data_IF_405300226360
#
_entry.id   IF_405300226360
#
_cell.length_a   1.000
_cell.length_b   1.000
_cell.length_c   1.000
_cell.angle_alpha   90.00
_cell.angle_beta   90.00
_cell.angle_gamma   90.00
#
_symmetry.space_group_name_H-M   'P 1'
#
loop_
_entity.id
_entity.type
_entity.pdbx_description
1 polymer ?
#
# COMPACT_ATOMS: atom_id res chain seq x y z
N UNK A 1 -2.21 15.26 -16.41
CA UNK A 1 -3.25 14.56 -15.17
C UNK A 1 -3.02 15.00 -13.98
N UNK A 2 -3.26 13.96 -12.79
CA UNK A 2 -2.51 14.11 -11.53
C UNK A 2 -1.23 14.04 -11.46
N UNK A 3 -0.67 14.92 -10.44
CA UNK A 3 -1.27 15.70 -9.44
C UNK A 3 -1.75 16.86 -10.26
N UNK A 4 -1.65 17.63 -11.12
CA UNK A 4 -1.64 18.87 -11.73
C UNK A 4 -3.06 19.15 -12.30
N UNK A 5 -3.98 17.98 -12.52
CA UNK A 5 -4.96 18.11 -12.92
C UNK A 5 -6.19 16.96 -12.96
N UNK A 6 -6.76 17.42 -12.35
CA UNK A 6 -8.20 15.95 -11.95
C UNK A 6 -8.86 16.16 -13.03
N UNK A 7 -9.14 15.48 -13.82
CA UNK A 7 -10.02 15.61 -14.81
C UNK A 7 -9.70 16.93 -15.75
N UNK A 8 -10.91 17.76 -15.45
CA UNK A 8 -10.80 19.05 -16.51
C UNK A 8 -9.91 20.44 -15.22
N UNK A 9 -10.14 19.80 -14.19
CA UNK A 9 -9.72 20.90 -13.22
C UNK A 9 -8.38 20.90 -12.95
N UNK A 10 -7.95 22.12 -12.42
CA UNK A 10 -6.52 22.42 -11.93
C UNK A 10 -6.85 22.14 -10.15
N UNK A 11 -5.54 21.18 -9.78
CA UNK A 11 -5.67 20.86 -8.43
C UNK A 11 -5.05 21.85 -7.61
N UNK A 12 -3.85 22.30 -8.25
CA UNK A 12 -3.14 23.58 -7.83
C UNK A 12 -2.20 22.63 -7.01
N UNK A 13 -2.70 21.79 -6.25
CA UNK A 13 -1.73 20.89 -4.84
C UNK A 13 -0.44 20.67 -5.16
N UNK A 14 0.27 20.83 -6.25
CA UNK A 14 1.91 20.57 -6.27
C UNK A 14 3.05 21.54 -6.89
N UNK A 15 3.75 22.22 -6.38
CA UNK A 15 4.47 23.21 -6.64
C UNK A 15 4.86 23.01 -7.64
N UNK A 16 5.52 21.94 -8.13
CA UNK A 16 5.91 22.02 -9.53
C UNK A 16 4.59 21.69 -10.79
N UNK A 17 3.76 22.35 -10.75
CA UNK A 17 2.86 22.08 -11.66
C UNK A 17 2.70 23.62 -12.25
N UNK A 18 3.28 24.55 -11.50
CA UNK A 18 3.07 25.81 -11.69
C UNK A 18 3.81 26.54 -13.40
N UNK A 19 4.57 25.51 -13.44
CA UNK A 19 5.21 25.65 -14.81
C UNK A 19 4.27 25.05 -16.37
N UNK A 20 3.47 24.08 -15.57
CA UNK A 20 2.59 23.18 -16.58
C UNK A 20 1.43 24.14 -16.96
N UNK A 21 0.62 25.07 -16.21
CA UNK A 21 -0.17 25.71 -16.91
C UNK A 21 -0.27 27.15 -17.67
N UNK A 22 0.90 27.21 -17.79
CA UNK A 22 1.34 28.72 -18.83
C UNK A 22 1.88 28.07 -20.03
N UNK A 23 1.34 28.95 -20.91
CA UNK A 23 2.40 28.84 -22.49
C UNK A 23 2.08 27.55 -23.04
N UNK A 24 1.33 26.38 -22.89
CA UNK A 24 1.36 24.91 -22.99
C UNK A 24 -0.17 24.36 -23.65
N UNK A 25 -0.35 23.86 -24.31
CA UNK A 25 -1.61 23.18 -24.94
C UNK A 25 -1.65 21.99 -24.25
N UNK A 26 -2.47 21.84 -23.25
CA UNK A 26 -3.20 20.70 -22.30
C UNK A 26 -4.57 19.53 -22.93
N UNK A 27 -3.84 18.78 -23.54
CA UNK A 27 -4.90 17.87 -24.17
C UNK A 27 -5.94 17.24 -22.87
N UNK A 28 -7.00 17.87 -22.97
CA UNK A 28 -8.02 17.37 -22.14
C UNK A 28 -8.43 15.94 -22.02
N UNK A 29 -9.00 15.30 -20.94
CA UNK A 29 -9.19 14.03 -20.48
C UNK A 29 -10.31 14.02 -21.90
N UNK A 30 -10.60 12.73 -22.40
CA UNK A 30 -11.83 12.39 -23.58
C UNK A 30 -12.76 11.99 -22.72
N UNK A 31 -13.04 11.31 -21.45
CA UNK A 31 -13.62 11.03 -20.55
C UNK A 31 -13.58 11.73 -19.26
N UNK A 32 -14.05 12.28 -18.58
CA UNK A 32 -14.29 12.59 -16.79
C UNK A 32 -15.59 12.76 -16.23
N UNK A 33 -15.82 12.45 -14.83
CA UNK A 33 -16.81 12.15 -14.01
C UNK A 33 -16.66 12.60 -12.70
N UNK A 34 -17.54 13.62 -12.35
CA UNK A 34 -17.20 14.47 -10.99
C UNK A 34 -17.48 13.50 -9.86
N UNK A 35 -16.53 13.48 -8.65
CA UNK A 35 -16.66 13.16 -7.42
C UNK A 35 -17.97 12.95 -6.69
N UNK A 36 -19.00 12.12 -7.45
CA UNK A 36 -20.11 11.78 -7.00
C UNK A 36 -20.51 10.28 -6.79
N UNK A 37 -21.89 10.33 -5.87
CA UNK A 37 -22.15 8.37 -6.02
C UNK A 37 -21.05 7.81 -5.55
N UNK A 38 -19.89 8.11 -4.64
CA UNK A 38 -18.90 7.28 -4.19
C UNK A 38 -17.94 7.22 -4.80
N UNK A 39 -18.17 7.78 -5.88
CA UNK A 39 -17.20 7.89 -7.29
C UNK A 39 -15.86 9.08 -6.87
N UNK A 40 -14.61 8.53 -7.39
CA UNK A 40 -13.21 9.61 -6.70
C UNK A 40 -11.88 9.19 -7.08
N UNK A 41 -12.06 7.71 -7.54
CA UNK A 41 -10.52 7.46 -7.74
C UNK A 41 -10.56 6.68 -8.85
N UNK A 42 -10.36 7.08 -10.01
CA UNK A 42 -10.22 6.10 -11.58
C UNK A 42 -9.53 6.13 -11.30
N UNK A 43 -9.25 4.42 -12.33
CA UNK A 43 -8.14 3.54 -12.49
C UNK A 43 -8.28 3.09 -13.94
N UNK A 44 -7.11 3.54 -14.48
CA UNK A 44 -7.11 3.54 -15.71
C UNK A 44 -6.88 2.25 -15.83
N UNK A 45 -7.02 1.57 -16.81
CA UNK A 45 -7.46 0.19 -17.10
C UNK A 45 -7.05 -0.03 -19.16
N UNK A 46 -7.79 -1.22 -19.26
CA UNK A 46 -7.65 -1.56 -20.92
C UNK A 46 -8.49 -1.65 -21.86
N UNK A 47 -7.74 -1.76 -22.73
CA UNK A 47 -8.36 -2.44 -24.56
C UNK A 47 -8.43 -3.63 -24.07
N UNK A 48 -9.89 -3.62 -24.31
CA UNK A 48 -10.30 -5.12 -24.03
C UNK A 48 -9.85 -6.02 -25.85
N UNK A 49 -8.78 -6.76 -26.60
CA UNK A 49 -8.66 -7.00 -27.67
C UNK A 49 -9.18 -8.65 -27.67
N UNK A 50 -9.45 -9.26 -26.51
CA UNK A 50 -9.89 -10.56 -26.77
C UNK A 50 -11.38 -10.92 -27.18
N UNK A 51 -11.37 -12.15 -27.55
CA UNK A 51 -12.85 -12.76 -27.99
C UNK A 51 -14.24 -13.39 -26.54
N UNK A 52 -13.16 -13.66 -25.52
CA UNK A 52 -14.07 -14.24 -24.74
C UNK A 52 -15.25 -13.12 -23.99
N UNK A 53 -15.43 -12.17 -24.70
CA UNK A 53 -16.24 -11.28 -24.43
C UNK A 53 -17.31 -10.98 -25.60
N UNK A 54 -18.35 -10.46 -25.16
CA UNK A 54 -19.21 -10.50 -26.75
C UNK A 54 -19.10 -8.89 -27.26
N UNK A 55 -19.03 -9.53 -28.76
CA UNK A 55 -18.50 -8.53 -29.64
C UNK A 55 -18.34 -6.74 -29.21
N UNK A 56 -19.70 -6.72 -29.16
CA UNK A 56 -19.85 -5.37 -28.41
C UNK A 56 -18.79 -4.78 -27.60
N UNK A 57 -17.70 -5.43 -26.87
CA UNK A 57 -17.02 -5.16 -25.58
C UNK A 57 -15.47 -5.29 -26.45
N UNK A 58 -15.67 -5.71 -27.91
CA UNK A 58 -14.21 -5.65 -28.52
C UNK A 58 -13.27 -4.29 -28.65
N UNK A 59 -12.23 -4.00 -28.37
CA UNK A 59 -12.13 -2.62 -28.30
C UNK A 59 -12.29 -1.67 -27.79
N UNK A 60 -13.20 -1.66 -26.91
CA UNK A 60 -13.94 -1.00 -25.56
C UNK A 60 -12.80 -0.65 -24.58
N UNK A 61 -12.82 0.07 -23.57
CA UNK A 61 -12.01 0.15 -22.60
C UNK A 61 -12.64 0.25 -21.54
N UNK A 62 -12.05 -0.72 -21.10
CA UNK A 62 -12.65 -1.39 -19.21
C UNK A 62 -11.62 -0.22 -18.14
N UNK A 63 -12.30 0.41 -17.53
CA UNK A 63 -11.66 1.38 -16.38
C UNK A 63 -12.48 0.94 -15.10
N UNK A 64 -11.52 1.06 -14.13
CA UNK A 64 -12.42 0.48 -12.61
C UNK A 64 -12.32 2.78 -11.80
N UNK A 65 -13.12 2.48 -10.38
CA UNK A 65 -13.13 3.12 -9.51
C UNK A 65 -12.92 2.83 -8.52
N UNK A 66 -11.61 3.17 -7.76
CA UNK A 66 -11.52 2.56 -6.43
C UNK A 66 -12.64 2.48 -5.30
N UNK A 67 -13.15 4.02 -5.29
CA UNK A 67 -13.89 4.55 -4.31
C UNK A 67 -15.08 3.46 -4.17
N UNK A 68 -15.37 3.72 -5.97
CA UNK A 68 -17.08 3.28 -5.73
C UNK A 68 -16.98 1.69 -6.35
N UNK A 69 -15.88 1.01 -5.92
CA UNK A 69 -15.73 -0.54 -5.89
C UNK A 69 -16.48 -1.20 -7.79
N UNK A 70 -16.17 -0.42 -8.75
CA UNK A 70 -17.00 -0.82 -9.80
C UNK A 70 -15.93 -1.07 -11.39
N UNK A 71 -16.36 -1.57 -12.01
CA UNK A 71 -15.80 -1.64 -13.37
C UNK A 71 -16.83 -1.05 -14.58
N UNK A 72 -15.88 -0.72 -15.27
CA UNK A 72 -17.01 0.50 -16.38
C UNK A 72 -16.20 0.06 -17.29
N UNK A 73 -17.62 0.55 -18.44
CA UNK A 73 -16.55 0.21 -20.28
C UNK A 73 -16.96 1.57 -20.52
N UNK A 74 -16.10 2.27 -21.28
CA UNK A 74 -16.21 3.07 -21.74
C UNK A 74 -16.04 2.69 -23.24
N UNK A 75 -17.58 3.48 -24.13
CA UNK A 75 -17.64 3.61 -25.44
C UNK A 75 -17.65 4.51 -25.94
N UNK A 76 -17.81 4.63 -27.26
CA UNK A 76 -18.54 5.92 -27.68
C UNK A 76 -19.41 5.76 -29.27
N UNK A 77 -20.72 6.78 -28.79
CA UNK A 77 -21.72 6.94 -29.95
C UNK A 77 -20.89 7.20 -30.95
N UNK A 78 -21.47 7.24 -32.30
CA UNK A 78 -20.73 7.12 -33.37
C UNK A 78 -20.83 8.63 -33.99
N UNK A 79 -21.11 9.45 -32.82
CA UNK A 79 -21.32 11.39 -33.26
C UNK A 79 -19.59 11.38 -32.67
N UNK A 80 -19.01 10.35 -31.82
CA UNK A 80 -17.60 10.43 -31.10
C UNK A 80 -17.69 10.96 -29.51
N UNK A 81 -18.96 10.30 -29.15
CA UNK A 81 -19.91 10.57 -27.54
C UNK A 81 -19.41 9.71 -27.01
N UNK A 82 -18.11 9.98 -25.71
CA UNK A 82 -18.06 9.19 -24.91
C UNK A 82 -19.38 8.45 -24.07
N UNK A 83 -19.87 7.45 -23.77
CA UNK A 83 -20.69 7.13 -23.48
C UNK A 83 -19.83 5.50 -22.36
N UNK A 84 -20.28 5.70 -21.41
CA UNK A 84 -19.65 5.25 -20.32
C UNK A 84 -21.36 4.41 -19.30
N UNK A 85 -20.79 2.78 -19.15
CA UNK A 85 -21.69 2.18 -18.85
C UNK A 85 -21.29 0.96 -17.59
N UNK A 86 -21.91 0.92 -16.50
CA UNK A 86 -21.33 -0.11 -15.83
C UNK A 86 -21.55 -1.36 -15.92
N UNK A 87 -20.40 -2.55 -15.71
CA UNK A 87 -19.95 -3.70 -16.13
C UNK A 87 -20.28 -4.46 -15.12
N UNK A 88 -19.28 -4.14 -13.52
CA UNK A 88 -19.57 -4.97 -12.86
C UNK A 88 -19.71 -3.93 -11.68
N UNK A 89 -20.25 -4.55 -10.63
CA UNK A 89 -19.98 -4.29 -9.37
C UNK A 89 -18.88 -5.26 -8.35
N UNK A 90 -18.89 -4.59 -6.74
CA UNK A 90 -18.11 -5.45 -6.24
C UNK A 90 -16.96 -5.73 -6.82
N UNK A 91 -16.19 -4.96 -7.61
CA UNK A 91 -14.94 -4.69 -7.93
C UNK A 91 -13.99 -4.34 -7.04
N UNK A 92 -14.06 -4.67 -5.68
CA UNK A 92 -13.08 -4.09 -4.20
C UNK A 92 -11.91 -3.39 -4.69
N UNK A 93 -11.63 -2.07 -4.90
CA UNK A 93 -10.55 -1.47 -5.01
C UNK A 93 -9.06 -1.78 -6.17
N UNK A 94 -9.94 -2.37 -7.22
CA UNK A 94 -9.02 -2.24 -8.40
C UNK A 94 -7.84 -1.37 -8.30
N UNK A 95 -6.52 -1.64 -8.77
CA UNK A 95 -5.78 -0.75 -9.20
C UNK A 95 -5.09 -1.07 -10.70
N UNK A 96 -5.05 -1.74 -11.04
CA UNK A 96 -5.19 -2.12 -13.00
C UNK A 96 -5.58 -3.40 -13.08
N UNK A 97 -5.82 -2.96 -14.70
CA UNK A 97 -6.31 -4.01 -15.31
C UNK A 97 -5.62 -4.47 -16.34
N UNK A 98 -5.69 -5.61 -17.65
CA UNK A 98 -5.20 -5.76 -18.29
C UNK A 98 -5.21 -7.17 -19.25
N UNK A 99 -5.23 -6.86 -20.56
CA UNK A 99 -6.07 -8.04 -21.03
C UNK A 99 -4.39 -9.08 -21.53
N UNK A 100 -4.93 -10.44 -20.79
CA UNK A 100 -3.95 -11.54 -20.90
C UNK A 100 -3.81 -12.26 -22.25
N UNK A 101 -3.14 -12.96 -22.37
CA UNK A 101 -2.44 -14.08 -23.63
C UNK A 101 -3.97 -15.27 -24.50
N UNK A 102 -4.62 -14.94 -22.99
CA UNK A 102 -5.82 -16.14 -23.50
C UNK A 102 -7.14 -15.26 -23.99
N UNK A 103 -6.94 -13.94 -23.97
CA UNK A 103 -8.20 -13.13 -24.36
C UNK A 103 -8.95 -12.75 -23.33
N UNK A 104 -8.52 -12.98 -21.99
CA UNK A 104 -9.27 -12.72 -20.75
C UNK A 104 -9.02 -11.54 -19.96
N UNK A 105 -9.61 -10.86 -19.70
CA UNK A 105 -9.30 -9.53 -18.81
C UNK A 105 -8.79 -9.61 -17.27
N UNK A 106 -8.15 -9.30 -16.86
CA UNK A 106 -7.44 -9.44 -15.57
C UNK A 106 -7.16 -7.69 -14.79
N UNK A 107 -7.63 -8.15 -13.73
CA UNK A 107 -7.26 -7.07 -12.77
C UNK A 107 -7.07 -7.76 -11.39
N UNK A 108 -6.28 -6.56 -10.61
CA UNK A 108 -5.12 -6.20 -9.89
C UNK A 108 -6.57 -5.49 -8.61
N UNK A 109 -6.65 -6.60 -7.64
CA UNK A 109 -7.20 -6.02 -6.76
C UNK A 109 -6.39 -5.70 -5.25
N UNK A 110 -6.18 -4.23 -4.77
CA UNK A 110 -5.43 -4.16 -3.86
C UNK A 110 -5.97 -4.36 -2.68
N UNK A 111 -7.30 -3.78 -2.63
CA UNK A 111 -7.87 -4.71 -1.12
C UNK A 111 -7.53 -6.24 -0.22
N UNK A 112 -7.14 -6.78 -1.73
CA UNK A 112 -6.93 -8.31 -1.28
C UNK A 112 -5.83 -8.63 -1.96
N UNK A 113 -5.07 -7.80 -2.27
CA UNK A 113 -3.80 -8.31 -3.01
C UNK A 113 -3.70 -9.27 -4.32
N UNK A 114 -5.34 -9.73 -4.93
CA UNK A 114 -5.32 -10.82 -6.03
C UNK A 114 -5.47 -10.05 -7.34
N UNK A 115 -4.76 -11.03 -8.08
CA UNK A 115 -4.85 -10.45 -9.75
C UNK A 115 -6.15 -11.84 -9.93
N UNK A 116 -7.11 -11.23 -9.93
CA UNK A 116 -8.29 -12.20 -11.22
C UNK A 116 -8.78 -11.90 -12.44
N UNK A 117 -8.64 -13.08 -13.01
CA UNK A 117 -9.57 -13.32 -14.40
C UNK A 117 -10.92 -12.84 -14.21
N UNK A 118 -11.23 -12.28 -15.26
CA UNK A 118 -12.63 -11.43 -15.31
C UNK A 118 -13.56 -12.10 -16.26
N UNK A 119 -14.29 -12.86 -15.68
CA UNK A 119 -15.45 -13.74 -16.25
C UNK A 119 -16.64 -12.86 -16.97
N UNK A 120 -17.21 -13.08 -18.05
CA UNK A 120 -18.46 -12.74 -18.79
C UNK A 120 -20.01 -13.91 -18.64
N UNK A 121 -20.41 -13.43 -17.22
CA UNK A 121 -21.58 -14.53 -17.58
C UNK A 121 -22.83 -14.17 -17.32
N UNK A 122 -23.18 -12.76 -18.27
CA UNK A 122 -24.50 -12.62 -18.56
C UNK A 122 -25.14 -13.55 -19.87
N UNK A 123 -26.80 -13.31 -19.34
CA UNK A 123 -28.11 -14.19 -19.85
C UNK A 123 -28.59 -12.90 -20.24
N UNK A 124 -28.50 -13.51 -21.78
CA UNK A 124 -30.21 -12.96 -22.39
C UNK A 124 -30.10 -11.45 -23.04
N UNK A 125 -29.62 -11.33 -24.35
CA UNK A 125 -30.41 -10.18 -25.28
C UNK A 125 -29.26 -9.24 -25.50
N UNK A 126 -28.97 -9.15 -26.79
CA UNK A 126 -28.50 -8.16 -27.80
C UNK A 126 -26.83 -8.47 -28.23
N UNK A 127 -27.30 -10.20 -28.52
CA UNK A 127 -25.35 -10.39 -29.00
C UNK A 127 -24.62 -9.62 -30.04
N UNK A 128 -25.72 -9.18 -30.87
CA UNK A 128 -25.65 -8.61 -32.18
C UNK A 128 -25.09 -7.27 -32.46
N UNK A 129 -25.30 -6.19 -31.80
CA UNK A 129 -24.53 -4.74 -31.28
C UNK A 129 -22.90 -5.07 -31.72
N UNK A 130 -23.22 -4.55 -32.88
CA UNK A 130 -21.34 -4.21 -33.16
C UNK A 130 -20.25 -3.47 -31.94
N UNK A 131 -19.22 -3.07 -31.69
CA UNK A 131 -18.59 -2.24 -31.51
C UNK A 131 -18.76 -0.87 -31.76
N UNK A 132 -19.24 -0.14 -31.17
CA UNK A 132 -19.30 1.06 -31.32
C UNK A 132 -17.66 1.63 -30.70
N UNK A 133 -16.80 1.12 -29.96
CA UNK A 133 -15.54 1.55 -29.27
C UNK A 133 -14.75 1.58 -30.67
N UNK A 134 -14.20 2.33 -31.96
CA UNK A 134 -13.18 1.79 -32.48
C UNK A 134 -11.70 2.79 -31.87
N UNK A 135 -11.27 1.99 -31.46
CA UNK A 135 -9.76 2.48 -30.61
C UNK A 135 -9.16 1.86 -32.17
N UNK A 136 -8.65 3.20 -32.50
CA UNK A 136 -7.77 2.98 -34.07
C UNK A 136 -7.01 1.91 -32.98
N UNK A 137 -6.92 0.73 -33.73
CA UNK A 137 -5.13 0.13 -33.85
C UNK A 137 -4.22 0.40 -33.32
N UNK A 138 -3.77 0.85 -32.20
CA UNK A 138 -2.16 1.18 -31.99
C UNK A 138 -1.61 1.16 -33.55
N UNK A 139 -0.63 1.71 -33.81
CA UNK A 139 0.22 1.67 -34.90
C UNK A 139 1.08 0.51 -34.60
N UNK A 140 0.70 -0.82 -35.41
CA UNK A 140 1.85 -2.27 -35.35
C UNK A 140 2.81 -2.13 -34.89
N UNK A 141 3.63 -0.75 -34.82
CA UNK A 141 5.20 -0.88 -34.92
C UNK A 141 5.10 -1.48 -33.50
N UNK A 142 6.51 -1.56 -33.10
CA UNK A 142 7.47 -2.03 -31.86
C UNK A 142 7.33 -0.68 -30.90
N UNK A 143 7.16 -1.05 -30.10
CA UNK A 143 7.79 0.03 -28.82
C UNK A 143 9.02 0.98 -29.32
N UNK A 144 9.66 2.41 -29.02
CA UNK A 144 10.64 2.75 -29.47
C UNK A 144 11.92 2.51 -28.62
N UNK A 145 12.98 1.97 -29.14
CA UNK A 145 14.23 1.60 -28.35
C UNK A 145 14.51 2.78 -27.86
N UNK A 146 14.76 2.41 -26.36
CA UNK A 146 15.14 3.54 -25.70
C UNK A 146 16.56 3.21 -24.49
N UNK A 147 17.39 4.58 -24.52
CA UNK A 147 19.18 4.19 -24.18
C UNK A 147 19.13 4.86 -23.36
N UNK A 148 19.44 5.06 -22.08
CA UNK A 148 20.01 5.72 -21.18
C UNK A 148 21.55 5.66 -21.14
N UNK A 149 21.70 6.99 -21.71
CA UNK A 149 23.72 7.12 -22.09
C UNK A 149 24.45 7.20 -20.96
N UNK A 150 24.30 8.26 -19.76
CA UNK A 150 24.47 8.00 -18.76
C UNK A 150 23.31 8.74 -17.25
N UNK A 151 23.98 8.43 -16.25
CA UNK A 151 25.15 7.82 -15.73
C UNK A 151 24.33 6.35 -16.22
N UNK A 152 25.80 5.44 -16.20
CA UNK A 152 25.43 3.61 -16.46
C UNK A 152 24.93 3.16 -15.29
N UNK A 153 24.12 1.60 -15.68
CA UNK A 153 23.15 1.45 -14.61
C UNK A 153 24.05 0.85 -13.07
N UNK A 154 23.68 0.79 -12.14
CA UNK A 154 24.62 0.45 -10.79
C UNK A 154 25.70 1.44 -10.08
N UNK A 155 25.73 2.58 -10.98
CA UNK A 155 26.58 3.60 -10.65
C UNK A 155 26.46 4.00 -9.05
N UNK A 156 27.38 4.07 -8.60
CA UNK A 156 28.14 4.64 -7.16
C UNK A 156 28.13 6.00 -7.15
N UNK A 157 26.79 7.07 -6.68
CA UNK A 157 26.97 8.32 -6.17
C UNK A 157 27.13 9.01 -4.98
N UNK A 158 28.39 9.88 -5.02
CA UNK A 158 28.07 10.66 -3.80
C UNK A 158 27.23 11.32 -3.19
N UNK A 159 26.98 11.11 -2.05
CA UNK A 159 25.96 11.93 -1.16
C UNK A 159 25.89 13.87 -1.57
N UNK A 160 24.85 14.19 -2.10
CA UNK A 160 25.14 15.52 -2.11
C UNK A 160 25.43 15.61 -3.67
N UNK A 161 25.92 14.63 -4.63
CA UNK A 161 26.68 14.91 -5.97
C UNK A 161 25.24 15.90 -7.02
N UNK A 162 25.47 16.40 -7.43
CA UNK A 162 24.41 16.80 -9.06
C UNK A 162 24.87 15.29 -9.97
N UNK A 163 24.06 14.91 -10.52
CA UNK A 163 24.10 13.54 -11.34
C UNK A 163 23.66 14.63 -12.68
N UNK A 164 23.95 14.46 -13.65
CA UNK A 164 23.50 14.66 -15.33
C UNK A 164 22.63 13.61 -15.84
N UNK A 165 21.85 13.07 -16.24
CA UNK A 165 21.37 12.26 -16.93
C UNK A 165 21.33 12.87 -18.29
N UNK A 166 21.35 11.81 -19.37
CA UNK A 166 21.19 11.58 -20.68
C UNK A 166 21.00 10.71 -21.69
N UNK A 167 19.92 10.28 -22.57
CA UNK A 167 19.26 9.11 -23.50
C UNK A 167 18.77 9.51 -24.52
N UNK A 168 18.61 8.84 -25.26
CA UNK A 168 17.74 8.84 -26.38
C UNK A 168 16.92 7.43 -26.79
N UNK A 169 15.84 7.78 -27.95
CA UNK A 169 15.29 7.07 -28.12
C UNK A 169 15.25 6.65 -29.80
N UNK A 170 15.32 5.53 -30.52
CA UNK A 170 14.91 4.95 -31.89
C UNK A 170 13.84 4.22 -31.78
N UNK A 171 12.75 4.87 -33.02
CA UNK A 171 11.89 3.62 -33.33
C UNK A 171 12.53 2.26 -34.05
N UNK A 172 11.70 1.38 -34.32
CA UNK A 172 12.45 0.14 -34.96
C UNK A 172 12.95 0.20 -36.23
N UNK A 173 12.56 1.03 -37.08
CA UNK A 173 13.21 1.14 -38.26
C UNK A 173 14.98 2.45 -38.46
N UNK A 174 15.31 2.36 -36.98
CA UNK A 174 15.91 3.43 -36.54
C UNK A 174 15.89 5.14 -36.03
N UNK A 175 14.55 5.94 -37.21
CA UNK A 175 14.34 6.85 -37.02
C UNK A 175 14.27 7.05 -35.41
N UNK A 176 15.10 8.24 -35.38
CA UNK A 176 14.66 8.67 -33.96
C UNK A 176 14.06 9.74 -33.43
N UNK A 177 13.28 9.30 -32.01
CA UNK A 177 12.11 9.80 -31.54
C UNK A 177 12.44 11.66 -31.26
N UNK A 178 12.24 12.18 -31.79
CA UNK A 178 11.83 13.74 -30.86
C UNK A 178 12.19 14.13 -29.77
N UNK A 179 13.16 14.89 -29.09
CA UNK A 179 13.23 15.30 -27.68
C UNK A 179 12.48 15.51 -27.11
N UNK A 180 11.80 15.99 -27.88
CA UNK A 180 9.79 16.59 -26.71
C UNK A 180 9.19 15.69 -26.44
N UNK A 181 9.39 14.19 -26.94
CA UNK A 181 8.88 12.96 -27.06
C UNK A 181 9.50 11.96 -25.73
N UNK A 182 10.52 12.72 -25.08
CA UNK A 182 11.49 12.00 -23.95
C UNK A 182 11.06 12.29 -22.47
N UNK A 183 10.90 11.77 -21.86
CA UNK A 183 10.68 11.97 -20.26
C UNK A 183 11.32 11.20 -19.37
N UNK A 184 12.13 11.77 -18.14
CA UNK A 184 12.72 10.95 -17.11
C UNK A 184 11.53 11.18 -15.85
N UNK A 185 11.72 9.75 -14.97
CA UNK A 185 11.12 9.40 -14.15
C UNK A 185 11.94 8.89 -13.21
N UNK A 186 11.78 9.25 -11.54
CA UNK A 186 13.19 9.05 -10.86
C UNK A 186 12.09 8.37 -9.32
N UNK A 187 12.31 7.04 -8.91
CA UNK A 187 11.70 6.57 -7.87
C UNK A 187 13.11 6.71 -6.63
N UNK A 188 12.35 6.93 -5.66
CA UNK A 188 13.82 6.66 -4.13
C UNK A 188 12.84 5.18 -3.95
N UNK A 189 14.22 4.42 -3.72
CA UNK A 189 14.00 3.25 -3.21
C UNK A 189 14.35 2.66 -1.91
N UNK A 190 13.90 2.99 -0.83
CA UNK A 190 14.10 1.90 0.46
C UNK A 190 14.23 0.48 0.64
N UNK A 191 14.22 -0.26 1.21
CA UNK A 191 13.70 -1.62 1.99
C UNK A 191 12.31 -1.29 2.09
N UNK A 192 11.59 -0.82 2.82
CA UNK A 192 10.24 -0.77 3.60
C UNK A 192 9.55 0.32 2.72
N UNK A 193 9.72 1.09 1.94
CA UNK A 193 8.63 1.78 0.90
C UNK A 193 9.61 2.67 0.33
N UNK A 194 8.43 3.14 -0.73
CA UNK A 194 9.36 3.86 -2.05
C UNK A 194 8.64 5.34 -2.51
N UNK A 195 9.43 5.88 -2.70
CA UNK A 195 8.92 7.29 -3.13
C UNK A 195 8.67 7.77 -4.61
N UNK A 196 7.24 7.85 -4.73
CA UNK A 196 7.58 7.85 -6.51
C UNK A 196 7.20 8.79 -7.58
N UNK A 197 7.89 10.49 -6.54
CA UNK A 197 8.00 11.52 -7.40
C UNK A 197 9.75 12.11 -7.07
N UNK A 198 10.37 11.45 -7.26
CA UNK A 198 11.84 12.06 -6.84
C UNK A 198 12.41 12.63 -7.93
N UNK A 199 12.27 12.49 -9.10
CA UNK A 199 12.55 12.54 -10.20
C UNK A 199 11.79 13.12 -11.04
N UNK A 200 10.92 14.12 -11.85
CA UNK A 200 10.50 14.05 -13.05
C UNK A 200 10.92 15.62 -13.94
N UNK A 201 11.12 15.05 -15.48
CA UNK A 201 11.91 16.04 -15.92
C UNK A 201 11.53 15.57 -18.05
N UNK A 202 11.63 16.29 -18.40
CA UNK A 202 11.28 15.88 -19.91
C UNK A 202 12.41 16.46 -21.04
N UNK A 203 12.55 15.80 -22.20
CA UNK A 203 13.66 16.01 -23.03
C UNK A 203 15.15 15.13 -22.79
N UNK A 204 15.75 15.41 -23.66
CA UNK A 204 16.77 14.01 -23.82
C UNK A 204 17.38 13.96 -22.57
N UNK A 205 17.95 14.93 -21.54
CA UNK A 205 18.67 15.40 -20.58
C UNK A 205 18.33 16.06 -19.43
N UNK A 206 18.45 15.30 -17.86
CA UNK A 206 17.86 16.08 -17.05
C UNK A 206 18.86 15.91 -15.68
N UNK A 207 19.12 17.13 -14.54
CA UNK A 207 19.57 16.61 -13.49
C UNK A 207 18.63 16.44 -12.88
N UNK A 208 19.30 16.19 -11.39
CA UNK A 208 18.78 15.30 -9.86
C UNK A 208 20.65 16.00 -9.03
N UNK A 209 19.49 16.01 -8.08
CA UNK A 209 21.43 15.82 -6.69
C UNK A 209 20.65 14.93 -5.88
N UNK A 210 21.71 14.20 -5.66
CA UNK A 210 21.33 12.54 -4.91
C UNK A 210 21.76 13.29 -3.15
N UNK A 211 20.26 13.33 -2.59
CA UNK A 211 20.42 13.94 -1.49
C UNK A 211 20.42 12.30 -0.37
N UNK A 212 21.60 13.06 1.02
CA UNK A 212 21.28 11.76 2.08
C UNK A 212 19.91 11.80 2.11
N UNK A 213 19.77 9.96 2.41
CA UNK A 213 18.38 9.12 2.50
C UNK A 213 18.62 8.14 3.30
N UNK A 214 19.63 7.98 4.10
CA UNK A 214 20.10 6.91 4.54
C UNK A 214 20.82 5.64 4.10
N UNK A 215 20.78 4.81 4.70
CA UNK A 215 21.16 3.22 4.90
C UNK A 215 20.41 2.53 3.55
N UNK A 216 20.51 1.56 3.25
CA UNK A 216 19.80 0.35 2.05
C UNK A 216 18.75 1.54 1.23
N UNK A 217 19.00 2.62 0.76
CA UNK A 217 18.81 3.13 -0.31
C UNK A 217 19.24 3.54 -1.40
N UNK A 218 18.65 3.42 -2.64
CA UNK A 218 18.80 3.42 -4.32
C UNK A 218 17.89 4.39 -4.69
N UNK A 219 18.48 4.89 -6.12
CA UNK A 219 17.58 5.76 -6.78
C UNK A 219 17.18 4.48 -8.46
N UNK A 220 15.75 4.52 -8.85
CA UNK A 220 15.68 4.17 -10.18
C UNK A 220 15.54 4.92 -10.85
N UNK A 221 15.87 5.39 -11.88
CA UNK A 221 15.47 6.49 -12.52
C UNK A 221 15.61 5.72 -14.12
N UNK A 222 14.39 6.34 -14.71
CA UNK A 222 13.93 5.46 -15.95
C UNK A 222 13.46 6.71 -17.21
N UNK A 223 14.03 6.50 -18.56
CA UNK A 223 14.16 7.24 -19.28
C UNK A 223 13.10 6.62 -20.29
N UNK A 224 11.55 7.28 -20.77
CA UNK A 224 10.78 7.30 -21.75
C UNK A 224 10.22 7.92 -22.53
N UNK A 225 10.03 7.23 -24.07
CA UNK A 225 9.54 7.70 -24.93
C UNK A 225 8.88 7.50 -25.62
N UNK A 226 8.13 8.01 -26.37
CA UNK A 226 6.27 8.20 -27.00
C UNK A 226 6.85 7.82 -28.16
N UNK A 227 6.46 6.64 -28.69
CA UNK A 227 6.89 6.47 -30.30
C UNK A 227 5.74 5.92 -30.95
N UNK A 228 6.14 6.03 -32.43
CA UNK A 228 4.86 5.79 -33.59
C UNK A 228 4.31 4.42 -33.04
N UNK A 229 5.14 3.14 -32.57
CA UNK A 229 4.16 1.80 -31.91
C UNK A 229 3.62 2.19 -30.46
N UNK A 230 4.39 3.34 -29.73
CA UNK A 230 3.74 3.07 -28.32
C UNK A 230 4.69 3.69 -27.71
N UNK A 231 4.78 3.25 -26.32
CA UNK A 231 5.75 3.82 -24.82
C UNK A 231 7.01 3.45 -24.93
N UNK A 232 8.23 3.18 -25.29
CA UNK A 232 9.07 2.34 -24.53
C UNK A 232 9.82 3.28 -23.51
N UNK A 233 10.62 2.31 -22.83
CA UNK A 233 10.82 2.51 -22.02
C UNK A 233 12.45 1.54 -21.22
N UNK A 234 13.35 2.23 -20.51
CA UNK A 234 14.79 2.37 -20.04
C UNK A 234 14.73 2.73 -18.79
N UNK A 235 15.29 1.50 -17.91
CA UNK A 235 15.71 2.50 -16.03
C UNK A 235 16.97 1.76 -16.35
N UNK A 236 17.73 2.36 -15.30
CA UNK A 236 18.60 2.36 -14.31
C UNK A 236 19.05 2.70 -12.47
N UNK A 237 19.67 1.74 -11.73
CA UNK A 237 19.79 2.44 -10.74
C UNK A 237 21.12 2.57 -10.04
N UNK A 238 20.67 3.53 -8.80
CA UNK A 238 22.00 4.15 -8.98
C UNK A 238 21.96 4.72 -7.17
N UNK A 239 23.38 4.06 -6.58
CA UNK A 239 23.30 3.47 -5.49
C UNK A 239 24.33 4.58 -4.86
N UNK A 240 24.15 5.19 -3.20
CA UNK A 240 24.80 5.74 -2.91
C UNK A 240 26.06 5.79 -2.35
N UNK A 241 27.55 6.52 -2.38
CA UNK A 241 29.04 5.71 -2.18
C UNK A 241 29.26 6.39 -0.74
N UNK A 242 29.56 5.92 -0.06
CA UNK A 242 30.00 6.16 1.60
C UNK A 242 31.20 7.30 1.75
N UNK A 243 31.58 7.84 0.35
CA UNK A 243 32.99 8.94 0.23
C UNK A 243 31.98 10.25 0.96
N UNK A 244 31.81 10.82 2.21
CA UNK A 244 31.77 12.02 2.44
C UNK A 244 33.16 12.72 2.45
N UNK A 245 33.35 13.75 1.40
CA UNK A 245 34.26 14.90 1.42
C UNK A 245 34.51 15.67 2.49
N UNK A 246 35.10 14.83 3.13
CA UNK A 246 36.32 15.55 4.72
C UNK A 246 36.09 16.76 4.93
N UNK A 247 34.80 16.91 6.15
CA UNK A 247 35.27 17.95 7.35
C UNK A 247 36.81 17.72 8.01
N UNK A 248 37.61 18.49 7.68
CA UNK A 248 38.84 18.76 8.22
C UNK A 248 38.25 19.26 9.75
N UNK A 249 38.80 18.07 11.02
CA UNK A 249 39.37 18.49 12.33
C UNK A 249 38.40 18.53 12.87
N UNK A 250 38.72 16.95 14.02
CA UNK A 250 39.34 16.97 14.85
C UNK A 250 39.60 15.96 16.18
N UNK A 251 40.51 14.88 16.21
CA UNK A 251 40.75 13.64 17.02
C UNK A 251 39.72 13.47 18.40
N UNK A 252 39.26 12.64 18.32
CA UNK A 252 39.21 11.95 19.47
C UNK A 252 39.85 10.33 19.75
N UNK A 253 40.78 9.87 19.50
CA UNK A 253 41.83 8.41 19.78
C UNK A 253 40.76 7.92 21.04
N UNK A 254 39.99 6.88 21.01
CA UNK A 254 40.26 5.67 22.04
C UNK A 254 40.43 4.39 21.82
N UNK A 255 41.45 3.66 21.87
CA UNK A 255 41.83 2.29 21.27
C UNK A 255 41.31 1.07 22.05
N UNK A 256 41.15 0.21 21.61
CA UNK A 256 40.97 -1.25 21.61
C UNK A 256 41.49 -1.84 22.66
N UNK A 257 41.45 -2.40 24.07
CA UNK A 257 41.68 -3.32 24.51
C UNK A 257 41.13 -4.53 24.45
N UNK A 258 41.48 -5.50 23.96
CA UNK A 258 40.93 -7.26 23.07
C UNK A 258 42.00 -7.72 24.40
N UNK A 259 40.92 -8.50 25.12
CA UNK A 259 41.42 -9.92 25.99
C UNK A 259 40.83 -10.84 25.40
N UNK A 260 41.75 -11.69 24.72
CA UNK A 260 42.13 -13.13 24.51
C UNK A 260 41.84 -13.83 25.66
N UNK A 261 40.67 -15.00 25.55
CA UNK A 261 40.61 -16.04 26.46
C UNK A 261 39.95 -17.32 25.93
N UNK A 262 40.64 -18.47 25.73
CA UNK A 262 39.82 -19.57 24.80
C UNK A 262 39.35 -20.97 25.52
N UNK A 263 39.32 -21.92 25.08
CA UNK A 263 39.05 -23.03 24.96
C UNK A 263 38.06 -23.64 26.39
N UNK A 264 36.84 -24.57 25.64
CA UNK A 264 37.01 -26.07 25.89
C UNK A 264 35.67 -26.24 25.55
N UNK A 265 35.56 -26.68 24.96
CA UNK A 265 34.17 -28.45 24.49
C UNK A 265 33.35 -28.54 25.66
N UNK A 266 32.15 -29.00 24.52
CA UNK A 266 31.18 -30.36 24.64
C UNK A 266 31.52 -31.42 25.52
N UNK A 267 30.33 -32.22 26.15
CA UNK A 267 30.54 -33.63 26.18
C UNK A 267 29.24 -34.17 25.09
N UNK A 268 30.29 -35.14 24.48
CA UNK A 268 29.23 -36.23 23.68
C UNK A 268 27.40 -36.67 24.46
N UNK A 269 27.05 -36.62 23.73
CA UNK A 269 25.47 -37.70 23.87
C UNK A 269 25.56 -39.22 23.72
N UNK A 270 25.41 -40.14 23.86
CA UNK A 270 25.07 -41.65 23.42
C UNK A 270 24.12 -42.37 22.66
N UNK A 271 24.25 -43.11 21.76
CA UNK A 271 23.50 -43.00 20.68
C UNK A 271 23.06 -45.07 21.42
N UNK A 272 21.99 -44.96 20.85
CA UNK A 272 20.89 -46.29 21.19
C UNK A 272 19.59 -46.19 21.30
N UNK A 273 18.65 -47.05 20.81
CA UNK A 273 18.89 -47.61 19.95
C UNK A 273 16.79 -47.76 19.09
N UNK A 274 16.77 -48.40 17.90
CA UNK A 274 15.66 -48.80 17.56
C UNK A 274 14.86 -50.09 18.20
N UNK A 275 12.81 -49.92 18.14
CA UNK A 275 12.35 -50.75 18.03
C UNK A 275 11.04 -50.87 18.20
N UNK A 276 10.08 -50.54 16.77
CA UNK A 276 8.90 -50.61 16.43
C UNK A 276 7.45 -50.65 17.88
N UNK A 277 6.71 -49.68 17.47
CA UNK A 277 5.40 -49.81 16.74
C UNK A 277 4.19 -50.97 17.70
N UNK A 278 3.23 -49.69 17.59
CA UNK A 278 1.57 -50.40 17.84
C UNK A 278 0.93 -49.87 19.34
N UNK A 279 0.12 -49.19 19.64
CA UNK A 279 -1.05 -49.71 20.32
C UNK A 279 -1.45 -49.34 21.13
N UNK A 280 -2.04 -47.99 21.93
CA UNK A 280 -3.15 -47.58 22.31
C UNK A 280 -3.73 -45.90 22.79
N UNK A 281 -4.30 -46.22 22.40
CA UNK A 281 -5.67 -44.69 23.19
C UNK A 281 -5.05 -43.26 23.29
N UNK A 282 -5.35 -41.83 23.16
CA UNK A 282 -4.91 -41.04 23.15
C UNK A 282 -5.47 -40.49 24.88
N UNK A 283 -4.46 -39.89 25.52
CA UNK A 283 -4.37 -39.54 26.90
C UNK A 283 -4.87 -38.29 26.47
N UNK A 284 -5.72 -37.48 27.28
CA UNK A 284 -5.94 -36.20 27.25
C UNK A 284 -4.72 -35.92 28.24
N UNK A 285 -4.09 -34.28 27.44
CA UNK A 285 -3.07 -33.59 28.45
C UNK A 285 -3.61 -32.15 28.13
N UNK A 286 -4.74 -31.64 28.56
CA UNK A 286 -4.78 -30.68 28.88
C UNK A 286 -4.22 -29.98 30.07
N UNK A 287 -3.59 -29.40 29.88
CA UNK A 287 -2.73 -28.36 31.03
C UNK A 287 -1.43 -28.55 31.04
N UNK A 288 -0.51 -27.82 30.38
CA UNK A 288 0.84 -26.83 31.20
C UNK A 288 1.02 -26.13 29.93
N UNK A 289 0.19 -24.71 29.39
CA UNK A 289 1.07 -23.37 29.09
C UNK A 289 -0.11 -22.70 29.39
N UNK A 290 0.29 -21.48 30.88
CA UNK A 290 -0.49 -20.84 30.74
C UNK A 290 -0.69 -19.38 29.80
N UNK A 291 -1.21 -19.62 28.99
CA UNK A 291 -1.22 -18.77 27.73
C UNK A 291 -2.64 -18.36 27.47
N UNK A 292 -2.90 -16.88 28.63
CA UNK A 292 -4.16 -16.77 28.64
C UNK A 292 -4.79 -16.14 27.36
N UNK A 293 -5.91 -16.54 26.82
CA UNK A 293 -5.94 -16.27 25.24
C UNK A 293 -6.88 -14.85 25.96
N UNK A 294 -6.49 -13.84 24.55
CA UNK A 294 -7.23 -12.16 25.03
C UNK A 294 -6.45 -11.27 24.31
N UNK A 295 -6.61 -9.92 24.14
CA UNK A 295 -5.47 -8.68 23.89
C UNK A 295 -4.40 -8.57 25.27
N UNK A 296 -3.26 -7.79 25.49
CA UNK A 296 -2.36 -7.72 26.40
C UNK A 296 -2.47 -6.03 27.02
N UNK A 297 -3.19 -5.74 27.27
CA UNK A 297 -3.04 -4.12 27.54
C UNK A 297 -1.98 -3.55 28.32
N UNK A 298 -1.31 -2.45 28.05
CA UNK A 298 -0.12 -1.84 28.75
C UNK A 298 -0.65 -0.08 28.88
N UNK A 299 -0.52 0.35 30.06
CA UNK A 299 -1.18 1.45 30.48
C UNK A 299 -0.08 2.26 31.10
N UNK A 300 0.03 3.42 30.56
CA UNK A 300 1.27 4.56 30.86
C UNK A 300 0.42 5.62 31.50
N UNK A 301 0.66 5.86 33.25
CA UNK A 301 0.07 6.99 34.15
C UNK A 301 0.72 8.45 33.94
N UNK A 302 -0.41 9.32 34.29
CA UNK A 302 0.59 11.06 34.49
C UNK A 302 1.21 11.54 32.68
N UNK A 303 0.46 11.05 31.88
CA UNK A 303 0.84 11.75 30.80
C UNK A 303 -0.37 12.81 30.07
N UNK A 304 0.34 14.01 30.35
CA UNK A 304 -0.16 15.48 29.89
C UNK A 304 -0.81 15.07 28.38
N UNK A 305 -1.72 16.15 28.00
CA UNK A 305 -2.33 16.03 26.38
C UNK A 305 -2.92 15.27 25.91
N UNK A 306 -3.76 15.30 25.10
CA UNK A 306 -4.32 14.67 23.80
C UNK A 306 -3.92 13.75 23.05
N UNK A 307 -2.92 13.86 22.50
CA UNK A 307 -2.33 13.45 21.21
C UNK A 307 -2.12 11.86 21.39
N UNK A 308 -1.84 11.04 20.44
CA UNK A 308 -1.24 9.72 20.78
C UNK A 308 0.60 10.25 20.83
N UNK A 309 1.05 11.41 20.43
CA UNK A 309 2.69 11.42 20.06
C UNK A 309 3.22 11.95 21.40
N UNK A 310 1.78 11.98 22.76
CA UNK A 310 2.06 12.30 24.08
C UNK A 310 2.73 11.01 25.02
N UNK A 311 1.93 9.94 24.52
CA UNK A 311 2.74 8.33 24.74
C UNK A 311 3.77 7.96 23.97
N UNK A 312 3.49 8.13 22.56
CA UNK A 312 5.07 7.19 22.02
C UNK A 312 5.95 8.13 22.42
N UNK A 313 5.58 9.34 22.72
CA UNK A 313 7.36 10.15 22.73
C UNK A 313 7.70 10.07 24.14
N UNK A 314 6.84 9.84 25.17
CA UNK A 314 7.86 9.07 26.36
C UNK A 314 8.86 7.83 26.60
N UNK A 315 9.70 8.58 27.23
CA UNK A 315 11.49 7.47 27.29
C UNK A 315 10.82 5.89 28.26
N UNK A 316 9.59 6.04 28.52
CA UNK A 316 9.04 4.75 29.17
C UNK A 316 8.50 3.71 28.07
N UNK A 317 7.87 4.29 26.43
CA UNK A 317 7.18 4.01 25.93
C UNK A 317 8.32 3.19 25.00
N UNK A 318 7.76 1.66 24.69
CA UNK A 318 6.91 0.96 24.86
C UNK A 318 7.68 0.23 25.82
N UNK A 319 8.67 0.29 26.60
CA UNK A 319 9.24 -1.02 27.16
C UNK A 319 8.84 -1.06 28.92
N UNK A 320 8.41 0.21 29.40
CA UNK A 320 8.09 0.50 31.05
C UNK A 320 6.81 0.52 30.95
N UNK A 321 5.57 0.08 30.66
CA UNK A 321 4.12 0.32 31.70
C UNK A 321 3.88 0.34 32.80
N UNK A 322 3.07 0.78 33.40
CA UNK A 322 2.52 1.40 34.59
C UNK A 322 1.83 -0.39 35.51
N UNK A 323 1.08 -0.08 34.49
CA UNK A 323 0.18 -1.83 34.65
C UNK A 323 -0.24 -2.54 33.15
N UNK A 324 -0.26 -3.79 33.47
CA UNK A 324 -0.26 -5.01 31.99
C UNK A 324 -1.99 -5.63 32.61
N UNK A 325 -2.34 -5.49 31.67
CA UNK A 325 -3.77 -6.89 31.83
C UNK A 325 -3.81 -7.69 30.72
N UNK A 326 -4.40 -8.74 30.64
CA UNK A 326 -5.24 -9.13 29.46
C UNK A 326 -6.63 -8.93 29.33
N UNK A 327 -6.90 -8.33 28.41
CA UNK A 327 -8.55 -7.85 28.21
C UNK A 327 -9.20 -9.34 27.23
N UNK A 328 -10.53 -9.85 27.61
CA UNK A 328 -11.36 -10.40 26.72
C UNK A 328 -12.37 -9.75 25.74
N UNK A 329 -11.66 -8.94 25.29
CA UNK A 329 -12.29 -7.89 24.15
C UNK A 329 -11.37 -6.92 23.55
N UNK A 330 -11.05 -6.58 22.40
CA UNK A 330 -10.65 -4.72 22.28
C UNK A 330 -11.35 -4.07 22.56
N UNK A 331 -12.04 -3.99 23.61
CA UNK A 331 -12.60 -2.78 24.05
C UNK A 331 -12.41 -2.35 26.17
N UNK A 332 -12.06 -1.13 26.23
CA UNK A 332 -12.18 -0.54 27.68
C UNK A 332 -13.19 0.25 27.77
N UNK A 333 -14.14 0.08 28.94
CA UNK A 333 -15.19 1.03 28.92
C UNK A 333 -15.01 1.93 30.49
N UNK A 334 -15.25 2.82 30.42
CA UNK A 334 -15.28 3.72 31.54
C UNK A 334 -14.59 4.56 32.29
N UNK A 335 -14.62 5.56 33.24
CA UNK A 335 -13.72 6.52 33.51
C UNK A 335 -12.90 5.12 34.04
N UNK A 336 -11.71 4.89 33.64
CA UNK A 336 -10.66 4.01 34.52
C UNK A 336 -9.84 4.77 35.21
N UNK A 337 -9.44 6.10 34.63
CA UNK A 337 -8.26 7.39 34.76
C UNK A 337 -8.24 8.64 34.00
N UNK A 338 -7.94 9.57 34.38
CA UNK A 338 -7.40 11.08 33.53
C UNK A 338 -6.08 10.94 33.35
N UNK A 339 -5.45 11.46 32.42
CA UNK A 339 -4.40 11.56 32.05
C UNK A 339 -3.51 10.65 31.96
N UNK A 340 -3.60 9.23 30.85
CA UNK A 340 -3.06 8.45 30.47
C UNK A 340 -3.10 7.82 29.24
N UNK A 341 -2.25 7.21 28.72
CA UNK A 341 -1.82 6.46 27.58
C UNK A 341 -2.06 4.78 27.67
N UNK A 342 -2.54 4.21 26.79
CA UNK A 342 -2.45 2.80 26.59
C UNK A 342 -2.20 2.05 24.94
N UNK A 343 -1.66 0.86 25.38
CA UNK A 343 -1.12 -0.18 23.84
C UNK A 343 -2.45 -1.55 24.25
N UNK A 344 -2.67 -1.74 23.49
CA UNK A 344 -3.60 -3.00 23.35
C UNK A 344 -3.17 -3.69 22.08
N UNK A 345 -2.44 -5.05 22.55
CA UNK A 345 -1.75 -5.87 21.21
C UNK A 345 -2.52 -6.90 21.52
N UNK A 346 -1.74 -7.71 20.71
CA UNK A 346 -1.98 -9.17 20.11
C UNK A 346 -1.91 -10.05 18.84
N UNK A 347 -2.91 -10.82 18.62
CA UNK A 347 -3.08 -11.17 17.59
C UNK A 347 -4.81 -11.53 17.07
N UNK A 348 -5.29 -11.35 15.68
CA UNK A 348 -6.73 -11.29 15.36
C UNK A 348 -6.60 -12.65 14.30
N UNK A 349 -7.52 -13.35 15.36
CA UNK A 349 -7.90 -14.68 13.90
C UNK A 349 -9.20 -14.22 13.63
N UNK A 350 -9.58 -14.49 12.12
CA UNK A 350 -11.06 -14.31 11.61
C UNK A 350 -11.23 -15.57 11.91
N UNK A 351 -12.60 -15.87 12.05
CA UNK A 351 -12.91 -16.91 11.67
C UNK A 351 -13.62 -17.60 10.10
N UNK A 352 -13.25 -16.82 9.26
CA UNK A 352 -13.85 -16.96 8.00
C UNK A 352 -13.23 -16.49 7.14
N UNK A 353 -12.69 -16.53 6.16
CA UNK A 353 -11.92 -15.55 5.29
C UNK A 353 -12.83 -14.74 4.50
N UNK A 354 -12.33 -13.59 4.16
CA UNK A 354 -13.27 -12.63 3.34
C UNK A 354 -12.69 -11.11 3.42
N UNK A 355 -13.87 -10.11 3.18
CA UNK A 355 -13.61 -8.96 3.52
C UNK A 355 -14.13 -8.56 4.75
N UNK A 356 -13.29 -7.47 5.44
CA UNK A 356 -13.42 -7.32 7.09
C UNK A 356 -13.24 -5.85 6.67
N UNK A 357 -14.16 -4.98 7.53
CA UNK A 357 -14.42 -3.82 7.83
C UNK A 357 -14.20 -3.36 9.04
N UNK A 358 -12.88 -2.57 9.85
CA UNK A 358 -12.76 -2.26 11.39
C UNK A 358 -13.44 -0.64 11.71
N UNK A 359 -13.64 -0.74 12.70
CA UNK A 359 -13.88 0.64 13.24
C UNK A 359 -13.21 0.84 14.49
N UNK A 360 -12.69 1.96 14.88
CA UNK A 360 -12.28 2.50 16.03
C UNK A 360 -13.54 3.08 16.32
N UNK A 361 -13.34 3.63 18.62
CA UNK A 361 -13.88 4.49 18.79
C UNK A 361 -13.10 4.22 20.11
N UNK A 362 -12.72 5.91 20.30
CA UNK A 362 -11.86 5.94 21.08
C UNK A 362 -12.04 7.83 21.95
N UNK A 363 -11.79 8.21 23.12
CA UNK A 363 -11.81 9.30 23.83
C UNK A 363 -10.41 9.59 24.46
N UNK A 364 -9.72 10.22 24.85
CA UNK A 364 -9.43 11.22 23.65
C UNK A 364 -9.21 10.61 22.16
N UNK A 365 -7.75 10.38 21.86
CA UNK A 365 -7.43 9.99 20.77
C UNK A 365 -7.16 8.37 20.40
N UNK A 366 -7.66 7.71 19.23
CA UNK A 366 -7.15 6.81 19.05
C UNK A 366 -6.55 6.08 17.43
N UNK A 367 -5.87 5.08 17.80
CA UNK A 367 -5.23 4.71 16.62
C UNK A 367 -5.79 3.63 16.26
N UNK A 368 -5.61 2.58 15.38
CA UNK A 368 -6.04 1.25 15.19
C UNK A 368 -5.07 0.63 14.06
N UNK A 369 -4.00 -0.29 14.51
CA UNK A 369 -3.25 -0.77 13.85
C UNK A 369 -3.22 -2.45 13.00
N UNK A 370 -2.98 -2.84 12.29
CA UNK A 370 -3.39 -4.09 11.48
C UNK A 370 -2.46 -4.64 10.71
N UNK A 371 -1.55 -5.51 10.97
CA UNK A 371 -0.53 -6.36 10.01
C UNK A 371 -1.25 -7.17 9.01
N UNK A 372 -0.32 -6.95 7.71
CA UNK A 372 -0.59 -8.17 6.98
C UNK A 372 -0.65 -9.96 7.05
N UNK A 373 0.40 -10.10 8.35
CA UNK A 373 0.18 -11.18 8.48
C UNK A 373 0.54 -11.09 10.55
N UNK A 374 1.59 -12.49 11.02
CA UNK A 374 1.51 -12.31 12.78
C UNK A 374 2.70 -11.29 12.89
N UNK A 375 3.31 -11.02 11.95
CA UNK A 375 4.37 -10.26 12.09
C UNK A 375 4.36 -8.42 12.62
N UNK A 376 4.78 -8.39 13.61
CA UNK A 376 4.43 -6.57 14.54
C UNK A 376 4.92 -5.79 13.50
N UNK A 377 6.21 -5.70 12.84
CA UNK A 377 6.70 -4.44 12.30
C UNK A 377 5.67 -4.68 10.66
N UNK A 378 5.14 -5.02 10.71
CA UNK A 378 4.36 -4.90 9.42
C UNK A 378 2.97 -4.84 9.36
N UNK A 379 2.96 -4.19 10.93
CA UNK A 379 1.68 -3.48 11.22
C UNK A 379 1.30 -2.01 10.55
N UNK A 380 0.42 -1.71 9.85
CA UNK A 380 0.25 -0.29 9.36
C UNK A 380 -1.35 0.17 9.28
N UNK A 381 -1.18 1.38 10.31
CA UNK A 381 -2.76 2.36 10.08
C UNK A 381 -3.86 1.97 9.47
N UNK A 382 -5.19 1.63 10.54
CA UNK A 382 -5.62 1.38 8.98
C UNK A 382 -7.02 1.88 9.66
N UNK A 383 -7.53 2.71 10.48
CA UNK A 383 -8.19 3.58 10.94
C UNK A 383 -7.80 4.49 12.76
N UNK A 384 -8.26 5.69 12.54
CA UNK A 384 -8.30 6.62 13.36
C UNK A 384 -9.65 7.27 14.16
N UNK A 385 -9.46 7.18 15.51
CA UNK A 385 -10.14 8.41 16.18
C UNK A 385 -9.83 9.64 16.37
N UNK A 386 -9.28 10.38 15.85
CA UNK A 386 -8.63 12.18 15.43
C UNK A 386 -8.70 12.51 16.74
N UNK A 387 -9.72 12.18 17.50
CA UNK A 387 -11.14 13.24 18.67
C UNK A 387 -11.50 12.45 19.42
N UNK A 388 -11.94 12.69 20.53
CA UNK A 388 -12.67 12.14 21.34
C UNK A 388 -14.13 11.73 20.79
N UNK A 389 -14.74 10.09 21.26
CA UNK A 389 -15.92 10.14 20.67
C UNK A 389 -17.08 9.08 21.56
N UNK A 390 -18.01 8.89 21.59
CA UNK A 390 -18.65 8.17 22.58
C UNK A 390 -18.52 6.92 22.54
N UNK A 391 -18.62 6.18 23.80
CA UNK A 391 -18.30 4.74 23.65
C UNK A 391 -19.18 4.12 22.20
N UNK A 392 -18.64 3.16 21.43
CA UNK A 392 -18.80 2.61 20.04
C UNK A 392 -19.66 3.65 19.41
N UNK A 393 -19.20 4.75 19.14
CA UNK A 393 -19.66 5.91 18.82
C UNK A 393 -18.92 5.25 16.76
N UNK A 394 -19.17 4.62 16.31
CA UNK A 394 -18.27 4.16 15.02
C UNK A 394 -18.11 5.37 13.56
N UNK A 395 -19.51 6.30 13.74
CA UNK A 395 -19.73 7.33 12.89
C UNK A 395 -19.60 8.73 12.94
N UNK A 396 -18.75 9.53 14.06
CA UNK A 396 -18.60 10.52 14.12
C UNK A 396 -17.27 10.89 13.33
N UNK A 397 -16.49 10.33 12.60
CA UNK A 397 -15.76 10.86 12.16
C UNK A 397 -15.33 9.33 10.51
N UNK A 398 -14.81 9.90 9.38
CA UNK A 398 -15.18 9.27 8.64
C UNK A 398 -13.56 8.55 8.86
N UNK A 399 -12.49 8.36 9.32
CA UNK A 399 -11.07 8.27 9.70
C UNK A 399 -11.85 6.72 10.63
N UNK A 400 -12.65 7.32 11.23
CA UNK A 400 -12.77 5.72 12.51
C UNK A 400 -13.11 4.57 11.50
N UNK A 401 -13.59 4.39 10.26
CA UNK A 401 -13.73 3.24 9.49
C UNK A 401 -12.62 3.27 8.88
N UNK A 402 -11.78 1.69 9.05
CA UNK A 402 -10.74 1.17 7.68
C UNK A 402 -11.49 0.90 6.38
N UNK A 403 -10.69 1.09 5.43
CA UNK A 403 -11.14 0.71 4.08
C UNK A 403 -11.17 -1.20 4.17
N UNK A 404 -11.75 -1.48 3.55
CA UNK A 404 -12.09 -3.43 3.41
C UNK A 404 -10.70 -3.77 3.23
N UNK A 405 -10.50 -5.08 4.38
CA UNK A 405 -9.24 -5.86 4.16
C UNK A 405 -9.44 -7.31 4.08
N UNK A 406 -8.90 -7.78 3.26
CA UNK A 406 -8.76 -9.64 3.38
C UNK A 406 -8.18 -10.25 4.58
N UNK A 407 -9.00 -10.59 5.29
CA UNK A 407 -8.37 -12.10 6.07
C UNK A 407 -8.70 -13.14 5.99
N UNK A 408 -7.81 -13.79 6.17
CA UNK A 408 -8.01 -15.54 5.82
C UNK A 408 -8.62 -16.58 7.47
N UNK A 409 -9.28 -16.78 6.97
CA UNK A 409 -9.89 -17.78 8.46
C UNK A 409 -8.61 -18.49 8.90
N UNK A 410 -8.62 -18.55 10.50
CA UNK A 410 -7.66 -19.56 11.14
C UNK A 410 -6.67 -18.30 11.16
N UNK A 411 -5.85 -17.79 10.38
CA UNK A 411 -4.35 -17.32 10.22
C UNK A 411 -4.33 -16.00 11.29
N UNK A 412 -3.23 -15.57 12.03
CA UNK A 412 -3.27 -14.51 12.68
C UNK A 412 -2.62 -13.51 12.20
N UNK A 413 -3.09 -12.21 12.87
CA UNK A 413 -3.05 -10.78 12.31
C UNK A 413 -2.58 -10.27 13.70
N UNK A 414 -1.28 -9.74 13.55
CA UNK A 414 -1.13 -8.44 14.64
C UNK A 414 -2.11 -7.41 14.56
N UNK A 415 -2.48 -7.35 15.83
CA UNK A 415 -3.47 -6.17 15.94
C UNK A 415 -3.09 -5.25 17.19
N UNK A 416 -2.87 -4.19 16.86
CA UNK A 416 -2.49 -2.63 18.33
C UNK A 416 -3.21 -1.68 18.04
N UNK A 417 -3.89 -1.35 18.97
CA UNK A 417 -4.24 -0.24 19.65
C UNK A 417 -3.62 0.84 20.24
N UNK A 418 -3.13 1.81 20.00
CA UNK A 418 -2.64 3.09 20.52
C UNK A 418 -3.71 3.99 21.06
N UNK A 419 -3.98 4.55 22.19
CA UNK A 419 -4.89 4.94 22.61
C UNK A 419 -4.60 6.62 23.86
N UNK A 420 -4.46 7.74 23.81
CA UNK A 420 -4.80 8.44 24.74
C UNK A 420 -5.94 9.44 25.19
N UNK A 421 -5.84 9.48 26.23
CA UNK A 421 -6.97 9.80 26.98
C UNK A 421 -6.48 11.24 27.97
N UNK A 422 -6.83 12.40 28.29
CA UNK A 422 -6.99 13.23 28.53
C UNK A 422 -7.67 13.19 30.20
N UNK A 423 -9.06 13.27 29.65
CA UNK A 423 -10.21 12.78 31.16
C UNK A 423 -11.62 13.18 30.90
N UNK A 424 -12.35 13.20 32.02
CA UNK A 424 -13.73 12.92 31.86
C UNK A 424 -13.97 11.46 31.83
N UNK A 425 -13.96 10.64 30.60
CA UNK A 425 -14.81 10.18 29.74
C UNK A 425 -13.70 9.05 28.99
N UNK A 426 -13.45 8.15 29.68
CA UNK A 426 -12.54 7.16 28.84
C UNK A 426 -13.16 5.93 28.16
N UNK A 427 -13.05 6.04 26.69
CA UNK A 427 -13.48 4.63 25.72
C UNK A 427 -12.47 4.11 24.78
N UNK A 428 -11.93 3.06 24.81
CA UNK A 428 -11.36 2.68 23.66
C UNK A 428 -12.39 1.49 23.25
N UNK A 429 -12.95 1.08 21.88
CA UNK A 429 -13.29 -0.11 21.72
C UNK A 429 -12.82 -0.11 19.81
N UNK A 430 -12.71 -1.71 19.16
CA UNK A 430 -13.01 -1.58 17.85
C UNK A 430 -13.77 -2.43 17.75
N UNK A 431 -14.74 -2.42 16.66
CA UNK A 431 -15.53 -3.20 16.45
C UNK A 431 -15.07 -3.36 14.99
N UNK A 432 -15.64 -4.84 14.16
CA UNK A 432 -15.08 -5.31 12.63
C UNK A 432 -16.55 -5.76 12.33
N UNK A 433 -16.61 -6.00 10.90
CA UNK A 433 -17.89 -6.39 9.92
C UNK A 433 -17.18 -7.93 9.09
N UNK A 434 -17.57 -8.60 9.25
CA UNK A 434 -17.08 -9.38 8.01
C UNK A 434 -17.97 -10.57 7.36
N UNK A 435 -17.36 -11.63 6.73
CA UNK A 435 -18.47 -12.83 6.66
C UNK A 435 -19.01 -13.71 7.44
N UNK A 436 -20.51 -13.25 7.56
CA UNK A 436 -21.24 -14.21 8.93
C UNK A 436 -21.18 -13.31 10.19
N UNK A 437 -20.55 -12.01 10.13
CA UNK A 437 -20.42 -10.97 11.23
C UNK A 437 -20.81 -10.06 10.90
N UNK A 438 -21.98 -9.15 11.49
CA UNK A 438 -22.62 -8.10 11.73
C UNK A 438 -21.53 -7.40 12.65
N UNK A 439 -21.81 -6.01 12.21
CA UNK A 439 -20.64 -5.16 12.98
C UNK A 439 -20.90 -5.26 14.47
N UNK A 440 -19.93 -5.82 15.07
CA UNK A 440 -19.82 -5.99 16.45
C UNK A 440 -18.10 -6.09 17.35
N UNK A 441 -17.41 -5.63 18.73
CA UNK A 441 -16.67 -5.84 19.11
C UNK A 441 -16.47 -7.05 19.10
N UNK A 442 -14.86 -7.10 18.60
CA UNK A 442 -14.10 -8.07 18.70
C UNK A 442 -14.00 -8.34 20.15
N UNK A 443 -14.27 -10.01 20.19
CA UNK A 443 -14.31 -10.72 20.87
C UNK A 443 -13.38 -11.58 21.51
N UNK A 444 -13.10 -11.87 22.43
CA UNK A 444 -12.12 -13.10 23.02
C UNK A 444 -12.09 -14.04 22.11
N UNK A 445 -13.26 -14.72 21.71
CA UNK A 445 -12.87 -16.21 20.89
C UNK A 445 -12.26 -15.85 19.45
N UNK A 446 -11.92 -14.45 19.01
CA UNK A 446 -11.03 -14.05 17.91
C UNK A 446 -9.92 -13.54 18.41
N UNK A 447 -9.43 -13.26 19.17
CA UNK A 447 -8.21 -12.89 19.43
C UNK A 447 -6.82 -13.81 20.60
N UNK A 448 -5.61 -13.91 19.94
CA UNK A 448 -5.03 -14.47 20.36
C UNK A 448 -3.75 -14.02 20.85
N UNK A 449 -3.15 -14.75 22.49
CA UNK A 449 -1.94 -13.85 22.83
C UNK A 449 -1.02 -13.56 21.78
N UNK A 450 -0.14 -12.75 22.69
CA UNK A 450 1.26 -12.16 21.68
C UNK A 450 2.20 -13.36 22.08
#
# INVERSE_FOLDING_TARGET
GWPCYEGPEQTGISPTCGGLYTGKEHRRPTYAYPHADGRGAAIGGAFYTGDNFPARYRNAFFYGDFNASTIDVLTFADDGTPVSTPFATNAVAPVRMATGPDGALYVLFIADGTLRRIRYTGGGGDDGAPSVALAAPLPAGAPPIVTIDTPADGAAIAIGATVVLSGSAVEEDGTPVPDAQLRWEGLLRHKEHIHYDYLRATGPTAELVYEDHGDETWLEVCLIAEGSGGEGRACIELFPSADIPNETGAEATDTVEESAGAVAAEPEVPAGSSENADDATPVDTSEASGIQQGIRREVWSNIGGDAIADLTSLAAYPSSPDMVEILTALEVSGPLADDYGERLSGYLVPPRSGIYTFWIAADDQGELWLSVDDAPERARLIATAPKWTGQRQWDKYPEQQSVPIRLNAGERYFVEVLHKEAGQKDNVAVAWEGPGLERQVIAERYLAPE
#
